data_IF_720272648584
#
_entry.id   IF_720272648584
#
_cell.length_a   1.000
_cell.length_b   1.000
_cell.length_c   1.000
_cell.angle_alpha   90.00
_cell.angle_beta   90.00
_cell.angle_gamma   90.00
#
_symmetry.space_group_name_H-M   'P 1'
#
loop_
_entity.id
_entity.type
_entity.pdbx_description
1 polymer ?
#
# COMPACT_ATOMS: atom_id res chain seq x y z
N UNK A 1 -13.46 -3.18 -20.74
CA UNK A 1 -13.30 -2.79 -18.97
C UNK A 1 -12.88 -4.25 -18.38
N UNK A 2 -14.13 -4.79 -19.03
CA UNK A 2 -13.86 -6.49 -17.74
C UNK A 2 -12.33 -7.04 -18.02
N UNK A 3 -12.28 -7.37 -19.43
CA UNK A 3 -10.98 -7.72 -19.36
C UNK A 3 -9.39 -6.85 -18.58
N UNK A 4 -9.80 -5.24 -18.50
CA UNK A 4 -8.44 -4.78 -17.76
C UNK A 4 -9.29 -5.18 -16.19
N UNK A 5 -9.96 -4.45 -15.67
CA UNK A 5 -10.74 -5.53 -14.26
C UNK A 5 -10.08 -6.61 -13.95
N UNK A 6 -10.48 -8.03 -14.36
CA UNK A 6 -9.75 -9.18 -14.70
C UNK A 6 -8.28 -9.37 -14.49
N UNK A 7 -7.37 -8.19 -15.26
CA UNK A 7 -5.94 -8.25 -15.29
C UNK A 7 -5.23 -7.60 -14.57
N UNK A 8 -6.11 -6.52 -13.88
CA UNK A 8 -5.57 -5.92 -12.54
C UNK A 8 -5.79 -6.75 -11.00
N UNK A 9 -6.90 -6.83 -11.22
CA UNK A 9 -7.26 -7.89 -9.85
C UNK A 9 -6.43 -9.20 -9.94
N UNK A 10 -6.25 -9.96 -11.04
CA UNK A 10 -5.34 -11.13 -11.68
C UNK A 10 -3.98 -10.16 -11.03
N UNK A 11 -3.32 -9.15 -11.35
CA UNK A 11 -2.03 -8.48 -11.19
C UNK A 11 -0.81 -9.02 -12.65
N UNK A 12 -2.16 -9.25 -13.91
CA UNK A 12 -1.15 -10.06 -14.55
C UNK A 12 -0.57 -8.31 -15.83
N UNK A 13 0.52 -8.18 -15.21
CA UNK A 13 1.30 -7.25 -15.73
C UNK A 13 1.36 -7.17 -17.50
N UNK A 14 1.59 -8.34 -18.14
CA UNK A 14 1.63 -8.92 -19.76
C UNK A 14 0.35 -8.36 -20.04
N UNK A 15 -0.79 -8.55 -19.55
CA UNK A 15 -1.97 -8.76 -19.94
C UNK A 15 -2.37 -6.94 -19.93
N UNK A 16 -2.08 -5.96 -18.74
CA UNK A 16 -1.67 -4.93 -18.97
C UNK A 16 -1.39 -4.32 -19.67
N UNK A 17 0.06 -4.34 -19.89
CA UNK A 17 0.80 -3.88 -21.58
C UNK A 17 -0.04 -3.97 -22.56
N UNK A 18 -0.32 -5.13 -22.96
CA UNK A 18 -0.83 -5.59 -24.14
C UNK A 18 -1.99 -4.48 -24.28
N UNK A 19 -3.30 -4.15 -23.38
CA UNK A 19 -4.29 -3.62 -23.18
C UNK A 19 -3.32 -2.17 -23.49
N UNK A 20 -2.49 -2.05 -22.66
CA UNK A 20 -2.17 -0.19 -23.20
C UNK A 20 -1.63 0.30 -24.92
N UNK A 21 -0.93 -1.01 -25.05
CA UNK A 21 0.15 -0.99 -26.45
C UNK A 21 -1.63 -0.60 -27.12
N UNK A 22 -2.45 -1.54 -26.90
CA UNK A 22 -3.87 -1.59 -27.91
C UNK A 22 -4.71 -0.35 -27.86
N UNK A 23 -4.87 0.23 -26.80
CA UNK A 23 -5.32 1.85 -26.06
C UNK A 23 -4.74 2.73 -27.03
N UNK A 24 -3.12 2.61 -26.96
CA UNK A 24 -2.23 3.46 -27.56
C UNK A 24 -2.31 4.67 -25.93
N UNK A 25 -1.98 4.05 -24.76
CA UNK A 25 -2.05 4.85 -23.65
C UNK A 25 -1.09 4.39 -22.49
N UNK A 26 -0.38 4.94 -21.68
CA UNK A 26 0.28 4.70 -21.29
C UNK A 26 -0.31 3.71 -20.19
N UNK A 27 0.77 2.62 -19.48
CA UNK A 27 0.75 1.52 -18.69
C UNK A 27 -0.10 2.49 -17.54
N UNK A 28 0.17 2.84 -16.98
CA UNK A 28 0.27 3.53 -15.73
C UNK A 28 -0.88 4.55 -15.44
N UNK A 29 -1.35 5.53 -16.82
CA UNK A 29 -2.30 6.09 -17.30
C UNK A 29 -3.58 5.05 -17.13
N UNK A 30 -3.50 3.71 -17.50
CA UNK A 30 -4.18 2.82 -17.77
C UNK A 30 -4.98 2.22 -16.81
N UNK A 31 -4.20 1.74 -15.56
CA UNK A 31 -4.51 1.24 -14.65
C UNK A 31 -4.79 2.43 -13.75
N UNK A 32 -4.14 3.66 -13.56
CA UNK A 32 -5.03 4.49 -12.55
C UNK A 32 -6.46 4.99 -13.24
N UNK A 33 -6.67 5.34 -14.22
CA UNK A 33 -7.95 5.27 -14.86
C UNK A 33 -8.88 3.94 -14.25
N UNK A 34 -8.31 2.81 -14.43
CA UNK A 34 -9.09 1.63 -14.00
C UNK A 34 -9.54 1.68 -12.29
N UNK A 35 -8.47 2.22 -12.23
CA UNK A 35 -8.70 2.12 -10.43
C UNK A 35 -9.71 3.24 -10.07
N UNK A 36 -9.61 4.30 -10.70
CA UNK A 36 -10.73 5.27 -10.25
C UNK A 36 -11.91 5.10 -10.39
N UNK A 37 -12.10 4.03 -11.59
CA UNK A 37 -13.22 3.90 -12.12
C UNK A 37 -13.90 2.98 -11.15
N UNK A 38 -13.35 2.03 -10.67
CA UNK A 38 -13.58 1.06 -9.74
C UNK A 38 -13.69 1.17 -8.01
N UNK A 39 -12.80 2.41 -7.79
CA UNK A 39 -12.34 2.94 -6.48
C UNK A 39 -14.20 2.83 -5.67
N UNK A 40 -14.93 3.38 -6.03
CA UNK A 40 -16.18 3.56 -5.39
C UNK A 40 -17.15 2.62 -5.10
N UNK A 41 -16.46 1.10 -6.18
CA UNK A 41 -17.06 0.21 -5.94
C UNK A 41 -16.58 -0.58 -4.60
N UNK A 42 -15.49 -0.64 -4.52
CA UNK A 42 -14.50 -0.86 -3.73
C UNK A 42 -14.55 -0.59 -2.50
N UNK A 43 -14.89 0.58 -2.49
CA UNK A 43 -14.66 1.46 -0.91
C UNK A 43 -16.66 1.03 -0.36
N UNK A 44 -17.08 1.09 -1.20
CA UNK A 44 -18.81 0.21 -0.73
C UNK A 44 -18.73 -1.28 -0.24
N UNK A 45 -17.80 -1.74 -0.89
CA UNK A 45 -17.41 -3.26 -0.71
C UNK A 45 -16.95 -3.55 0.63
N UNK A 46 -15.90 -2.31 1.14
CA UNK A 46 -15.10 -2.13 1.72
C UNK A 46 -16.05 -2.09 3.17
N UNK A 47 -16.98 -0.77 3.18
CA UNK A 47 -17.69 -0.32 4.18
C UNK A 47 -18.51 -1.57 4.33
N UNK A 48 -19.02 -2.62 4.36
CA UNK A 48 -19.62 -3.42 4.16
C UNK A 48 -19.64 -5.40 4.72
N UNK A 49 -18.03 -5.32 4.92
CA UNK A 49 -17.44 -6.06 5.77
C UNK A 49 -17.90 -6.00 7.11
N UNK A 50 -18.04 -7.48 7.97
CA UNK A 50 -17.81 -7.10 9.60
C UNK A 50 -16.18 -7.27 9.66
N UNK A 51 -16.14 -6.11 10.40
CA UNK A 51 -14.92 -6.42 11.15
C UNK A 51 -14.11 -7.41 11.89
N UNK A 52 -15.16 -8.39 12.60
CA UNK A 52 -14.85 -9.58 13.16
C UNK A 52 -14.10 -10.44 12.19
N UNK A 53 -14.54 -10.37 10.71
CA UNK A 53 -13.64 -11.24 10.05
C UNK A 53 -12.64 -11.47 9.16
N UNK A 54 -11.73 -9.88 9.96
CA UNK A 54 -10.39 -9.65 9.12
C UNK A 54 -9.63 -9.56 10.71
N UNK A 55 -10.32 -10.22 12.15
CA UNK A 55 -9.23 -10.70 13.26
C UNK A 55 -9.12 -11.94 12.82
N UNK A 56 -9.68 -12.78 12.25
CA UNK A 56 -9.04 -14.24 11.83
C UNK A 56 -8.21 -14.73 11.48
N UNK A 57 -7.15 -13.75 10.60
CA UNK A 57 -6.44 -14.35 9.54
C UNK A 57 -5.55 -12.62 9.47
N UNK A 58 -4.33 -13.27 8.78
CA UNK A 58 -3.47 -12.39 9.01
C UNK A 58 -3.22 -11.84 7.33
N UNK A 59 -3.22 -10.87 7.24
CA UNK A 59 -3.02 -10.36 5.91
C UNK A 59 -1.89 -9.78 5.17
N UNK A 60 -1.24 -9.48 3.83
CA UNK A 60 -0.08 -8.84 3.56
C UNK A 60 -0.75 -7.96 2.34
N UNK A 61 -1.95 -8.34 1.87
CA UNK A 61 -2.90 -7.63 0.76
C UNK A 61 -3.87 -7.75 1.05
N UNK A 62 -4.88 -6.38 0.83
CA UNK A 62 -6.35 -5.96 0.89
C UNK A 62 -6.82 -6.63 0.79
N UNK A 63 -8.01 -7.47 1.45
CA UNK A 63 -8.87 -8.84 1.51
C UNK A 63 -9.66 -8.63 0.39
N UNK A 64 -10.25 -7.14 -0.02
CA UNK A 64 -11.09 -6.49 -0.94
C UNK A 64 -10.61 -6.71 -2.45
N UNK A 65 -9.79 -5.84 -2.27
CA UNK A 65 -9.21 -5.33 -4.03
C UNK A 65 -8.03 -5.84 -4.08
N UNK A 66 -7.47 -6.59 -2.96
CA UNK A 66 -6.27 -7.59 -3.50
C UNK A 66 -4.61 -6.32 -3.26
N UNK A 67 -4.90 -5.25 -3.31
CA UNK A 67 -3.97 -4.00 -3.28
C UNK A 67 -2.55 -4.01 -2.31
N UNK A 68 -1.57 -4.28 -2.17
CA UNK A 68 -0.90 -3.78 -1.19
C UNK A 68 -0.60 -2.56 -0.75
N UNK A 69 -1.16 -2.50 1.02
CA UNK A 69 -1.25 -1.39 1.56
C UNK A 69 0.50 -1.14 1.65
N UNK A 70 0.13 0.48 1.93
CA UNK A 70 1.55 1.06 1.84
C UNK A 70 1.36 2.15 2.74
N UNK A 71 0.51 2.52 3.69
CA UNK A 71 0.29 3.42 5.00
C UNK A 71 -0.03 1.70 6.12
N UNK A 72 0.32 2.18 7.14
CA UNK A 72 -0.03 1.72 8.52
C UNK A 72 -0.22 2.48 9.35
N UNK A 73 -1.38 2.24 10.20
CA UNK A 73 -1.81 3.07 11.24
C UNK A 73 -1.41 1.84 12.54
N UNK A 74 -0.58 2.80 13.91
CA UNK A 74 -0.68 1.67 14.73
C UNK A 74 -1.64 2.53 15.84
N UNK A 75 -2.31 1.71 16.45
CA UNK A 75 -3.33 1.82 17.57
C UNK A 75 -3.63 0.95 18.73
N UNK A 76 -2.95 1.65 19.61
CA UNK A 76 -2.85 0.63 21.25
C UNK A 76 -1.63 -0.02 21.04
N UNK A 77 -0.52 0.32 20.31
CA UNK A 77 0.56 -0.95 19.45
C UNK A 77 0.02 -1.60 18.94
N UNK A 78 -0.94 -1.53 18.79
CA UNK A 78 -1.12 -3.01 17.19
C UNK A 78 -1.26 -2.34 16.25
N UNK A 79 -1.07 -3.41 14.91
CA UNK A 79 -0.43 -3.21 13.85
C UNK A 79 -1.60 -3.16 12.99
N UNK A 80 -2.65 -2.24 12.37
CA UNK A 80 -3.05 -2.45 11.26
C UNK A 80 -1.90 -1.47 9.74
N UNK A 81 -3.02 -2.37 8.77
CA UNK A 81 -2.53 -1.73 7.14
C UNK A 81 -3.94 -0.73 6.69
N UNK A 82 -3.69 0.10 6.39
CA UNK A 82 -4.68 1.30 5.69
C UNK A 82 -4.75 0.61 3.71
N UNK A 83 -5.96 0.47 3.17
CA UNK A 83 -5.75 0.06 1.60
C UNK A 83 -6.04 1.76 1.23
N UNK A 84 -5.35 2.00 0.38
CA UNK A 84 -5.09 3.30 -0.03
C UNK A 84 -6.34 2.99 -1.53
N UNK A 85 -6.83 1.85 -1.75
CA UNK A 85 -7.65 2.14 -3.15
C UNK A 85 -9.18 2.18 -2.58
N UNK A 86 -9.54 1.30 -1.94
CA UNK A 86 -10.81 0.97 -0.59
C UNK A 86 -11.33 1.63 0.39
N UNK A 87 -9.97 1.90 0.85
CA UNK A 87 -10.04 2.91 2.56
C UNK A 87 -9.89 1.41 3.45
N UNK A 88 -10.31 0.47 3.37
CA UNK A 88 -10.11 -0.64 4.55
C UNK A 88 -8.85 -0.87 4.98
N UNK A 89 -9.31 -0.62 6.96
CA UNK A 89 -7.99 -0.78 7.74
C UNK A 89 -8.92 -2.03 8.21
N UNK A 90 -6.93 -2.93 7.88
CA UNK A 90 -7.60 -4.08 8.59
C UNK A 90 -6.06 -4.69 9.57
N UNK A 91 -6.27 -5.79 10.44
CA UNK A 91 -5.04 -5.82 11.00
C UNK A 91 -4.02 -6.65 10.55
N UNK A 92 -2.64 -6.50 10.94
CA UNK A 92 -1.05 -6.85 9.74
C UNK A 92 -0.71 -8.21 11.29
N UNK A 93 0.36 -8.95 10.44
CA UNK A 93 0.98 -9.66 11.07
C UNK A 93 2.07 -8.80 12.21
N UNK A 94 1.88 -8.70 13.51
CA UNK A 94 3.40 -8.31 14.35
C UNK A 94 4.40 -8.49 13.86
N UNK A 95 5.51 -7.95 13.97
CA UNK A 95 7.02 -8.02 13.58
C UNK A 95 7.26 -8.75 11.98
N UNK A 96 6.41 -8.51 11.10
CA UNK A 96 7.12 -9.20 9.59
C UNK A 96 6.52 -8.16 8.58
N UNK A 97 7.93 -7.94 7.61
CA UNK A 97 7.44 -7.51 6.54
C UNK A 97 6.17 -7.83 5.38
N UNK A 98 5.38 -7.05 5.46
CA UNK A 98 4.20 -7.45 4.74
C UNK A 98 4.53 -7.58 2.80
N UNK A 99 5.61 -7.05 2.51
CA UNK A 99 6.18 -7.42 1.18
C UNK A 99 6.86 -8.43 0.68
N UNK A 100 7.84 -8.74 1.78
CA UNK A 100 8.52 -10.09 1.39
C UNK A 100 8.29 -11.11 2.51
N UNK A 101 7.51 -10.86 3.41
CA UNK A 101 7.13 -12.13 4.47
C UNK A 101 8.82 -12.48 5.70
N UNK A 102 9.53 -11.42 5.92
CA UNK A 102 10.68 -11.59 6.68
C UNK A 102 10.03 -11.24 7.86
N UNK A 103 10.54 -11.90 9.06
CA UNK A 103 10.28 -11.99 10.71
C UNK A 103 11.63 -11.80 11.37
N UNK A 104 12.57 -11.16 10.49
CA UNK A 104 14.04 -11.28 11.76
C UNK A 104 14.06 -9.63 12.23
N UNK A 105 13.59 -9.60 13.31
CA UNK A 105 13.96 -8.27 14.18
C UNK A 105 15.01 -7.30 13.66
N UNK A 106 16.40 -7.96 13.71
CA UNK A 106 17.41 -7.64 13.25
C UNK A 106 17.32 -6.53 12.15
N UNK A 107 16.69 -7.35 10.92
CA UNK A 107 16.95 -6.44 9.68
C UNK A 107 15.28 -5.78 9.21
N UNK A 108 14.57 -5.99 10.40
CA UNK A 108 13.35 -5.22 10.29
C UNK A 108 13.91 -3.23 10.75
N UNK A 109 13.80 -2.63 10.87
CA UNK A 109 14.11 -1.42 10.63
C UNK A 109 12.87 0.02 10.97
N UNK A 110 13.05 1.00 11.39
CA UNK A 110 12.37 2.22 11.69
C UNK A 110 13.04 3.33 11.03
N UNK A 111 12.46 4.35 10.26
CA UNK A 111 13.15 5.49 9.92
C UNK A 111 12.22 6.65 11.07
N UNK A 112 12.81 7.85 12.06
CA UNK A 112 11.88 8.25 12.98
C UNK A 112 12.10 10.06 11.95
N UNK A 113 11.14 10.46 11.45
CA UNK A 113 11.74 11.80 10.79
C UNK A 113 11.69 13.16 11.31
N UNK A 114 12.37 13.61 11.91
CA UNK A 114 12.75 15.30 12.43
C UNK A 114 11.61 15.66 12.72
N UNK A 115 10.80 16.24 13.46
CA UNK A 115 9.90 17.07 13.53
C UNK A 115 8.45 16.36 13.29
N UNK A 116 8.40 15.00 12.92
CA UNK A 116 6.85 14.35 12.45
C UNK A 116 6.93 13.49 13.74
N UNK A 117 6.67 13.91 14.81
CA UNK A 117 6.93 12.58 15.97
C UNK A 117 5.56 11.41 15.66
N UNK A 118 4.51 11.93 15.04
CA UNK A 118 3.22 10.83 14.41
C UNK A 118 3.57 10.46 13.67
N UNK A 119 4.66 10.20 13.14
CA UNK A 119 5.22 9.30 11.87
C UNK A 119 6.01 8.69 11.95
N UNK A 120 6.44 7.62 11.19
CA UNK A 120 7.53 7.11 10.86
C UNK A 120 7.87 6.00 9.57
N UNK A 121 8.56 6.20 9.55
CA UNK A 121 9.11 4.52 8.12
C UNK A 121 9.80 3.29 8.25
N UNK A 122 8.79 2.70 8.23
CA UNK A 122 9.02 1.11 8.76
C UNK A 122 9.43 0.73 7.52
N UNK A 123 10.64 -0.28 7.62
CA UNK A 123 11.07 -1.24 6.43
C UNK A 123 11.79 -2.61 6.74
N UNK A 124 12.35 -3.00 5.50
CA UNK A 124 12.93 -4.03 5.90
C UNK A 124 14.49 -4.42 4.89
N UNK A 125 14.97 -4.31 5.48
CA UNK A 125 16.78 -4.37 4.68
C UNK A 125 16.88 -5.27 3.60
N UNK A 126 16.68 -6.52 4.32
CA UNK A 126 16.05 -7.84 2.60
C UNK A 126 15.83 -6.91 1.63
N UNK A 127 14.51 -6.89 1.73
CA UNK A 127 13.64 -6.28 0.17
C UNK A 127 13.56 -4.95 0.16
N UNK A 128 14.49 -4.03 1.19
CA UNK A 128 14.49 -2.56 0.55
C UNK A 128 13.05 -1.90 0.91
N UNK A 129 12.44 -2.50 1.02
CA UNK A 129 10.50 -1.54 0.54
C UNK A 129 10.13 -1.12 2.35
N UNK A 130 9.25 0.17 1.79
CA UNK A 130 9.34 0.62 3.12
C UNK A 130 7.64 0.88 3.39
N UNK A 131 6.90 1.19 4.27
CA UNK A 131 5.75 1.52 5.17
C UNK A 131 5.70 2.93 5.50
N UNK A 132 4.78 3.69 5.01
CA UNK A 132 4.77 4.60 5.93
C UNK A 132 3.65 4.67 7.34
N UNK A 133 4.03 4.83 8.39
CA UNK A 133 3.33 4.40 9.33
C UNK A 133 3.19 5.74 10.22
N UNK A 134 1.71 5.76 10.38
CA UNK A 134 0.72 6.54 11.24
C UNK A 134 0.91 6.47 12.62
N UNK A 135 0.98 6.92 13.81
CA UNK A 135 0.55 7.06 15.16
C UNK A 135 -0.16 7.52 15.72
N UNK A 136 -1.12 6.79 15.65
CA UNK A 136 -2.85 7.71 16.00
C UNK A 136 -2.88 8.48 17.42
N UNK A 137 -2.24 7.83 18.40
CA UNK A 137 -1.60 8.69 19.44
C UNK A 137 -0.73 10.06 19.45
N UNK A 138 -0.43 10.07 18.91
CA UNK A 138 0.39 11.52 18.87
C UNK A 138 0.23 12.09 17.69
N UNK A 139 -1.26 12.21 16.95
CA UNK A 139 -1.55 13.00 15.83
C UNK A 139 -2.25 14.33 16.62
N UNK A 140 -1.91 15.50 16.56
CA UNK A 140 -2.51 16.72 16.39
C UNK A 140 -4.05 16.56 15.95
N UNK A 141 -3.89 16.45 14.66
CA UNK A 141 -4.87 16.47 13.83
C UNK A 141 -5.53 15.41 13.36
N UNK A 142 -6.47 14.73 13.09
CA UNK A 142 -7.13 13.64 12.33
C UNK A 142 -6.48 13.73 10.75
N UNK A 143 -6.00 12.90 10.15
CA UNK A 143 -6.12 13.18 8.75
C UNK A 143 -7.10 12.74 7.78
N UNK A 144 -8.05 13.27 6.52
CA UNK A 144 -8.61 12.68 6.34
C UNK A 144 -8.75 11.36 5.61
N UNK A 145 -9.74 10.70 5.57
CA UNK A 145 -10.12 9.60 4.85
C UNK A 145 -9.58 9.62 3.85
N UNK A 146 -8.66 8.73 3.07
CA UNK A 146 -8.38 8.78 1.69
C UNK A 146 -7.28 9.64 1.34
N UNK A 147 -6.64 10.19 1.92
CA UNK A 147 -5.53 11.47 2.00
C UNK A 147 -4.11 10.80 2.58
N UNK A 148 -4.20 10.32 3.90
CA UNK A 148 -3.29 9.48 4.30
C UNK A 148 -1.60 9.10 3.38
N UNK A 149 -1.79 8.82 2.36
CA UNK A 149 -1.14 8.84 1.97
C UNK A 149 -0.41 9.92 1.05
N UNK A 150 -0.99 10.89 0.76
CA UNK A 150 -0.90 11.89 -0.38
C UNK A 150 -0.51 13.10 0.96
N UNK A 151 -0.82 13.21 2.05
CA UNK A 151 -0.41 14.38 2.78
C UNK A 151 1.02 14.26 4.05
N UNK A 152 1.38 12.46 3.19
CA UNK A 152 2.74 12.14 4.17
C UNK A 152 3.76 12.00 2.92
N UNK A 153 3.36 12.47 1.85
CA UNK A 153 4.20 12.47 0.27
C UNK A 153 5.94 12.65 0.84
N UNK A 154 5.99 13.64 1.90
CA UNK A 154 7.14 13.79 2.50
C UNK A 154 8.22 12.90 2.75
N UNK A 155 7.72 12.00 3.29
CA UNK A 155 7.85 10.47 4.11
C UNK A 155 8.54 10.03 2.72
N UNK A 156 8.25 10.08 1.54
CA UNK A 156 8.81 9.02 0.38
C UNK A 156 9.89 10.08 -0.08
N UNK A 157 10.10 11.21 0.07
CA UNK A 157 11.29 12.20 0.12
C UNK A 157 12.45 11.34 0.66
N UNK A 158 12.07 11.16 2.07
CA UNK A 158 13.03 10.76 3.23
C UNK A 158 13.42 9.26 3.00
N UNK A 159 12.43 8.46 2.53
CA UNK A 159 12.65 7.20 2.99
C UNK A 159 13.66 6.98 0.87
N UNK A 160 13.09 7.78 0.23
CA UNK A 160 14.03 7.51 -1.07
C UNK A 160 15.23 7.83 -1.03
N UNK A 161 15.92 8.70 0.01
CA UNK A 161 17.32 9.60 0.30
C UNK A 161 17.39 8.54 1.23
N UNK A 162 17.24 7.49 1.66
CA UNK A 162 17.62 6.66 2.40
C UNK A 162 17.93 5.13 1.32
N UNK A 163 17.23 5.06 0.22
CA UNK A 163 17.73 4.11 -0.80
C UNK A 163 16.51 3.11 -0.71
N UNK A 164 15.77 3.62 0.09
CA UNK A 164 14.08 2.43 0.27
C UNK A 164 13.35 2.34 -1.14
N UNK A 165 12.44 1.42 -1.26
CA UNK A 165 11.59 1.26 -2.47
C UNK A 165 10.06 1.62 -1.79
N UNK A 166 9.34 2.00 -2.54
CA UNK A 166 8.30 2.38 -2.85
C UNK A 166 7.49 1.28 -3.56
N UNK A 167 6.63 0.37 -3.01
CA UNK A 167 5.78 -0.43 -3.69
C UNK A 167 4.55 0.56 -4.55
N UNK A 168 4.11 0.53 -5.77
CA UNK A 168 3.57 0.88 -6.08
C UNK A 168 1.64 0.69 -5.60
N UNK A 169 0.83 1.03 -5.92
CA UNK A 169 -0.73 0.66 -6.07
C UNK A 169 -0.78 0.49 -7.43
N UNK A 170 -0.14 0.19 -8.54
CA UNK A 170 -0.42 -0.50 -9.58
C UNK A 170 0.72 -1.69 -9.43
N UNK A 171 0.19 -2.84 -9.43
CA UNK A 171 1.03 -4.31 -9.76
C UNK A 171 1.84 -4.26 -10.42
N UNK A 172 2.62 -3.08 -11.05
CA UNK A 172 3.82 -2.85 -11.77
C UNK A 172 5.05 -3.19 -10.71
N UNK A 173 5.79 -4.06 -10.45
CA UNK A 173 6.98 -4.41 -9.97
C UNK A 173 7.93 -3.50 -9.74
N UNK A 174 8.42 -2.62 -8.83
CA UNK A 174 9.56 -1.59 -9.20
C UNK A 174 10.82 -2.79 -10.33
N UNK A 175 11.10 -3.83 -9.50
CA UNK A 175 11.77 -4.57 -10.83
C UNK A 175 11.45 -4.65 -12.11
N UNK A 176 10.64 -4.09 -12.66
CA UNK A 176 10.42 -3.97 -14.17
C UNK A 176 11.19 -2.36 -14.78
N UNK A 177 11.54 -1.55 -13.97
CA UNK A 177 12.59 -0.47 -14.26
C UNK A 177 13.70 -0.75 -14.20
N UNK A 178 14.21 -2.30 -14.09
CA UNK A 178 16.09 -2.32 -14.36
C UNK A 178 15.82 -2.75 -15.61
N UNK A 179 15.48 -2.47 -16.45
CA UNK A 179 16.77 -2.90 -18.12
C UNK A 179 16.28 -2.09 -19.02
N UNK A 180 17.12 -0.89 -19.43
CA UNK A 180 17.53 -0.16 -20.65
C UNK A 180 18.59 0.56 -20.08
#
# INVERSE_FOLDING_TARGET
ISTLLSALFEGNEQKIIGLAVEFKVDANILVFLAQMLVQPWLEQAASMIDPSLLHRRVYSTCPICGVKPIVETSKEGKRFLLCVLCGLIFPAAPFSCIFCGNRDPYTLKSLFPENRLAFRIDYCEKCRCYTKVIIDQKLKERIPSGLEDLLTSDLDIIARSAGLLRIGVAYLNPTAVRHG
#
